data_IF_123402456652
#
_entry.id   IF_123402456652
#
_cell.length_a   1.000
_cell.length_b   1.000
_cell.length_c   1.000
_cell.angle_alpha   90.00
_cell.angle_beta   90.00
_cell.angle_gamma   90.00
#
_symmetry.space_group_name_H-M   'P 1'
#
loop_
_entity.id
_entity.type
_entity.pdbx_description
1 polymer ?
#
# COMPACT_ATOMS: atom_id res chain seq x y z
N UNK A 1 34.46 10.79 16.81
CA UNK A 1 34.19 10.89 15.48
C UNK A 1 32.94 9.88 15.42
N UNK A 2 31.84 10.48 15.14
CA UNK A 2 30.37 9.55 14.45
C UNK A 2 30.44 7.99 14.79
N UNK A 3 29.54 7.65 15.50
CA UNK A 3 28.76 5.78 15.01
C UNK A 3 27.56 6.80 14.70
N UNK A 4 27.32 6.70 12.78
CA UNK A 4 25.73 7.45 11.93
C UNK A 4 26.08 5.89 11.04
N UNK A 5 25.05 4.82 11.50
CA UNK A 5 25.12 4.04 10.18
C UNK A 5 24.10 2.83 10.07
N UNK A 6 23.03 3.00 11.53
CA UNK A 6 22.17 1.53 11.84
C UNK A 6 20.56 1.87 11.67
N UNK A 7 20.02 3.61 11.25
CA UNK A 7 18.55 3.32 11.65
C UNK A 7 17.70 3.20 9.99
N UNK A 8 18.61 3.18 9.27
CA UNK A 8 18.24 2.70 7.40
C UNK A 8 17.85 1.71 7.51
N UNK A 9 18.32 0.34 8.19
CA UNK A 9 18.16 -0.85 8.28
C UNK A 9 16.38 -1.10 8.73
N UNK A 10 16.43 -0.64 9.75
CA UNK A 10 15.10 -0.76 10.44
C UNK A 10 13.59 -0.44 10.05
N UNK A 11 13.87 0.48 9.56
CA UNK A 11 13.28 1.15 8.35
C UNK A 11 12.61 0.73 7.23
N UNK A 12 13.32 -0.18 6.60
CA UNK A 12 13.33 -0.79 5.43
C UNK A 12 12.85 -2.19 5.87
N UNK A 13 13.19 -2.73 7.12
CA UNK A 13 12.59 -4.13 7.72
C UNK A 13 11.14 -4.12 8.44
N UNK A 14 10.59 -2.56 8.82
CA UNK A 14 9.31 -2.06 9.19
C UNK A 14 8.44 -1.90 8.20
N UNK A 15 8.93 -1.31 7.20
CA UNK A 15 8.01 -1.31 5.30
C UNK A 15 7.99 -2.56 4.95
N UNK A 16 8.14 -3.76 5.37
CA UNK A 16 7.54 -5.20 5.45
C UNK A 16 6.16 -4.96 5.72
N UNK A 17 5.74 -4.00 6.69
CA UNK A 17 4.40 -4.48 7.70
C UNK A 17 3.47 -3.78 6.58
N UNK A 18 3.54 -2.97 5.52
CA UNK A 18 2.36 -2.44 5.05
C UNK A 18 2.98 -2.28 3.86
N UNK A 19 1.59 -2.52 2.47
CA UNK A 19 1.78 -2.73 1.16
C UNK A 19 2.59 -1.49 1.04
N UNK A 20 3.68 -1.46 0.23
CA UNK A 20 4.51 -0.23 -0.53
C UNK A 20 3.48 0.23 -1.72
N UNK A 21 2.82 0.99 -1.66
CA UNK A 21 1.93 1.45 -3.12
C UNK A 21 1.87 2.63 -3.50
N UNK A 22 3.35 2.84 -3.49
CA UNK A 22 4.46 3.90 -4.56
C UNK A 22 4.13 3.26 -6.06
N UNK A 23 4.11 4.04 -6.80
CA UNK A 23 4.15 3.90 -8.41
C UNK A 23 5.55 3.24 -8.48
N UNK A 24 5.77 1.74 -9.27
CA UNK A 24 6.76 1.48 -10.31
C UNK A 24 7.38 2.25 -11.02
N UNK A 25 8.24 2.90 -10.99
CA UNK A 25 9.13 3.98 -11.95
C UNK A 25 10.07 3.29 -12.82
N UNK A 26 10.54 1.81 -12.46
CA UNK A 26 11.55 1.09 -13.42
C UNK A 26 11.12 -0.57 -13.20
N UNK A 27 11.50 -1.08 -14.46
CA UNK A 27 11.59 -2.48 -14.40
C UNK A 27 12.55 -3.32 -14.89
N UNK A 28 13.13 -4.37 -15.06
CA UNK A 28 14.25 -4.42 -15.64
C UNK A 28 14.41 -6.45 -15.65
N UNK A 29 15.29 -7.22 -15.87
CA UNK A 29 15.27 -8.66 -15.81
C UNK A 29 16.57 -8.97 -15.27
N UNK A 30 16.94 -9.85 -14.94
CA UNK A 30 18.13 -10.56 -14.28
C UNK A 30 18.65 -12.29 -15.09
N UNK A 31 19.40 -12.17 -15.15
CA UNK A 31 19.83 -13.98 -14.78
C UNK A 31 20.04 -14.51 -13.76
N UNK A 32 20.95 -13.83 -12.94
CA UNK A 32 21.31 -14.01 -11.28
C UNK A 32 20.47 -13.09 -10.32
N UNK A 33 19.39 -13.89 -9.72
CA UNK A 33 19.00 -12.91 -8.75
C UNK A 33 19.58 -12.35 -7.70
N UNK A 34 20.93 -13.35 -7.38
CA UNK A 34 21.43 -12.08 -6.44
C UNK A 34 22.65 -10.75 -7.32
N UNK A 35 22.39 -10.60 -8.95
CA UNK A 35 22.83 -9.67 -9.21
C UNK A 35 21.65 -8.60 -9.35
N UNK A 36 21.10 -8.67 -8.60
CA UNK A 36 19.28 -7.70 -9.19
C UNK A 36 20.48 -6.83 -8.64
N UNK A 37 19.62 -5.49 -9.05
CA UNK A 37 20.56 -4.02 -9.23
C UNK A 37 19.79 -3.49 -7.62
N UNK A 38 20.98 -2.25 -7.47
CA UNK A 38 20.79 -1.66 -6.65
C UNK A 38 19.72 -0.45 -6.55
N UNK A 39 18.60 -0.89 -5.47
CA UNK A 39 17.13 0.00 -5.53
C UNK A 39 16.19 -0.48 -6.16
N UNK A 40 16.64 -2.30 -6.63
CA UNK A 40 15.28 -2.89 -7.42
C UNK A 40 15.40 -3.93 -6.35
N UNK A 41 13.76 -4.57 -6.49
CA UNK A 41 13.41 -5.79 -6.01
C UNK A 41 13.37 -6.93 -6.69
N UNK A 42 14.16 -8.28 -6.80
CA UNK A 42 13.82 -8.92 -7.60
C UNK A 42 12.24 -9.84 -7.16
N UNK A 43 11.27 -10.73 -7.94
CA UNK A 43 10.05 -11.66 -7.88
C UNK A 43 11.44 -12.41 -7.74
N UNK A 44 11.37 -13.03 -6.80
CA UNK A 44 11.43 -14.40 -7.12
C UNK A 44 11.01 -15.09 -6.58
N UNK A 45 9.59 -15.18 -6.37
CA UNK A 45 9.06 -16.66 -5.53
C UNK A 45 7.34 -15.75 -6.31
N UNK A 46 6.63 -16.90 -6.76
CA UNK A 46 5.52 -17.19 -7.12
C UNK A 46 4.63 -16.60 -6.00
N UNK A 47 3.56 -15.62 -6.48
CA UNK A 47 2.72 -15.39 -5.06
C UNK A 47 1.63 -15.93 -4.83
N UNK A 48 1.11 -17.28 -5.43
CA UNK A 48 0.08 -17.89 -5.19
C UNK A 48 0.74 -19.35 -4.12
N UNK A 49 1.88 -20.26 -4.78
CA UNK A 49 2.52 -21.20 -4.46
C UNK A 49 3.91 -21.30 -3.79
N UNK A 50 4.11 -20.07 -3.23
CA UNK A 50 5.80 -19.94 -3.21
C UNK A 50 6.78 -20.56 -3.96
N UNK A 51 6.90 -20.45 -5.27
CA UNK A 51 7.69 -21.50 -5.87
C UNK A 51 8.50 -20.22 -6.56
N UNK A 52 9.64 -21.10 -7.28
CA UNK A 52 10.12 -20.11 -7.74
C UNK A 52 9.80 -19.95 -9.20
N UNK A 53 9.78 -18.30 -9.22
CA UNK A 53 9.40 -17.15 -10.30
C UNK A 53 10.21 -17.01 -11.12
N UNK A 54 11.20 -17.94 -11.62
CA UNK A 54 11.65 -18.04 -13.31
C UNK A 54 10.89 -18.02 -14.44
N UNK A 55 11.25 -16.62 -15.23
CA UNK A 55 10.55 -16.63 -16.46
C UNK A 55 11.04 -17.82 -17.24
N UNK A 56 12.07 -18.08 -17.15
CA UNK A 56 12.95 -18.65 -18.63
C UNK A 56 12.45 -20.69 -18.22
N UNK A 57 11.71 -20.53 -17.55
CA UNK A 57 11.58 -22.22 -17.40
C UNK A 57 11.34 -23.21 -18.93
N UNK A 58 12.25 -24.32 -18.31
CA UNK A 58 12.33 -24.96 -20.18
C UNK A 58 12.25 -26.57 -18.77
N UNK A 59 11.31 -27.45 -19.41
CA UNK A 59 11.19 -29.18 -19.20
C UNK A 59 11.98 -29.77 -19.97
N UNK A 60 13.06 -29.47 -19.61
CA UNK A 60 14.70 -29.82 -19.92
C UNK A 60 15.40 -29.99 -19.13
N UNK A 61 15.51 -31.49 -18.51
CA UNK A 61 16.62 -31.85 -17.33
C UNK A 61 17.67 -31.68 -17.32
N UNK A 62 18.48 -31.82 -18.73
CA UNK A 62 19.47 -32.07 -19.62
C UNK A 62 20.75 -31.00 -19.90
N UNK A 63 20.14 -29.62 -19.23
CA UNK A 63 20.58 -28.70 -19.99
C UNK A 63 20.92 -27.42 -18.52
N UNK A 64 22.21 -26.92 -18.75
CA UNK A 64 22.33 -25.76 -17.80
C UNK A 64 20.67 -25.12 -17.14
N UNK A 65 21.00 -25.26 -16.00
CA UNK A 65 19.50 -24.08 -15.54
C UNK A 65 19.87 -22.19 -16.17
N UNK A 66 18.83 -21.89 -17.38
CA UNK A 66 18.85 -20.81 -17.42
C UNK A 66 17.53 -20.14 -16.54
N UNK A 67 17.92 -19.14 -16.10
CA UNK A 67 16.63 -18.32 -14.78
C UNK A 67 16.73 -17.23 -15.42
N UNK A 68 15.38 -16.44 -15.24
CA UNK A 68 15.30 -15.02 -15.73
C UNK A 68 14.13 -14.23 -14.55
N UNK A 69 14.74 -13.48 -13.68
CA UNK A 69 13.60 -12.87 -12.61
C UNK A 69 13.50 -11.41 -13.05
N UNK A 70 12.76 -11.12 -12.56
CA UNK A 70 11.54 -9.95 -12.70
C UNK A 70 11.98 -9.14 -11.57
N UNK A 71 12.55 -8.21 -12.18
CA UNK A 71 13.20 -6.67 -11.22
C UNK A 71 12.16 -5.40 -10.99
N UNK A 72 11.74 -4.98 -9.87
CA UNK A 72 10.90 -3.47 -9.93
C UNK A 72 11.63 -2.80 -9.12
N UNK A 73 11.45 -1.58 -9.52
CA UNK A 73 12.21 -0.19 -8.45
C UNK A 73 11.01 0.92 -8.43
N UNK A 74 10.63 1.27 -7.25
CA UNK A 74 10.05 2.22 -7.32
C UNK A 74 10.81 4.11 -6.86
N UNK A 75 12.27 3.54 -7.29
CA UNK A 75 12.94 5.11 -7.00
C UNK A 75 14.34 4.83 -8.14
N UNK A 76 14.29 3.81 -8.71
CA UNK A 76 15.36 4.06 -9.98
C UNK A 76 14.16 4.26 -11.45
N UNK A 77 14.67 4.31 -12.42
CA UNK A 77 13.92 4.35 -13.98
C UNK A 77 14.46 5.59 -14.37
N UNK A 78 13.24 6.05 -15.13
CA UNK A 78 13.47 7.28 -16.11
C UNK A 78 12.69 8.61 -15.34
N UNK A 79 13.95 9.53 -14.83
CA UNK A 79 13.56 10.08 -13.96
C UNK A 79 12.16 11.14 -14.42
N UNK A 80 10.87 11.46 -13.48
CA UNK A 80 10.05 11.84 -13.66
C UNK A 80 8.94 10.92 -14.63
N UNK A 81 8.80 9.59 -14.59
CA UNK A 81 8.31 8.83 -15.72
C UNK A 81 8.03 7.55 -14.34
N UNK A 82 6.75 7.01 -14.72
CA UNK A 82 5.86 5.81 -13.78
C UNK A 82 5.99 4.58 -14.92
N UNK A 83 5.55 3.69 -14.66
CA UNK A 83 5.15 2.56 -15.63
C UNK A 83 3.59 2.33 -15.36
N UNK A 84 3.28 2.93 -16.77
CA UNK A 84 1.64 3.31 -16.55
C UNK A 84 0.79 2.00 -16.85
N UNK A 85 1.59 1.09 -17.99
CA UNK A 85 0.92 -0.33 -18.40
C UNK A 85 1.53 -1.33 -18.78
N UNK A 86 1.54 -2.69 -18.29
CA UNK A 86 1.94 -3.95 -19.01
C UNK A 86 1.29 -4.74 -19.47
N UNK A 87 1.88 -5.59 -20.07
CA UNK A 87 1.37 -6.63 -21.06
C UNK A 87 2.59 -7.36 -22.22
N UNK A 88 2.07 -8.62 -21.52
CA UNK A 88 2.86 -10.27 -22.49
C UNK A 88 2.51 -10.36 -23.85
N UNK A 89 3.12 -9.97 -25.02
CA UNK A 89 3.04 -9.95 -26.58
C UNK A 89 3.98 -11.28 -26.83
N UNK A 90 3.13 -12.41 -27.68
CA UNK A 90 4.27 -13.05 -28.42
C UNK A 90 5.13 -12.52 -29.66
N UNK A 91 4.95 -11.26 -30.11
CA UNK A 91 5.24 -10.38 -31.68
C UNK A 91 6.99 -9.94 -30.74
N UNK A 92 7.68 -9.61 -31.51
CA UNK A 92 9.15 -8.69 -30.77
C UNK A 92 8.96 -7.50 -31.48
N UNK A 93 8.04 -7.08 -31.93
CA UNK A 93 7.31 -5.88 -31.75
C UNK A 93 6.30 -5.14 -30.88
N UNK A 94 6.66 -4.37 -29.52
CA UNK A 94 5.84 -3.83 -28.99
C UNK A 94 4.66 -2.72 -29.69
N UNK A 95 3.51 -3.22 -29.31
CA UNK A 95 2.54 -2.10 -29.28
C UNK A 95 2.80 -0.84 -29.14
N UNK A 96 1.97 0.39 -29.90
CA UNK A 96 2.26 1.80 -29.75
C UNK A 96 2.54 2.51 -28.71
N UNK A 97 3.49 2.96 -28.19
CA UNK A 97 4.00 3.31 -27.02
C UNK A 97 4.49 2.81 -25.92
N UNK A 98 4.65 1.36 -26.22
CA UNK A 98 5.33 0.33 -25.21
C UNK A 98 6.81 0.04 -25.71
N UNK A 99 7.47 0.23 -25.02
CA UNK A 99 8.42 -1.23 -24.95
C UNK A 99 8.87 -2.60 -24.45
N UNK A 100 9.94 -2.82 -25.00
CA UNK A 100 10.30 -4.35 -23.91
C UNK A 100 11.41 -4.71 -23.91
N UNK A 101 11.92 -5.52 -22.53
CA UNK A 101 13.03 -5.52 -22.21
C UNK A 101 13.56 -6.65 -23.02
N UNK A 102 14.65 -6.64 -24.00
CA UNK A 102 15.03 -6.94 -24.61
C UNK A 102 16.09 -8.32 -23.96
N UNK A 103 17.30 -7.50 -23.43
CA UNK A 103 18.10 -8.21 -22.56
C UNK A 103 18.40 -8.04 -20.94
N UNK A 104 18.55 -9.11 -20.10
CA UNK A 104 19.07 -9.23 -18.92
C UNK A 104 20.19 -8.18 -18.53
N UNK A 105 19.99 -7.26 -17.44
CA UNK A 105 20.78 -6.12 -17.53
C UNK A 105 22.18 -6.57 -16.96
N UNK A 106 21.99 -8.02 -16.27
CA UNK A 106 23.41 -8.46 -15.27
C UNK A 106 24.22 -9.39 -16.29
N UNK A 107 24.03 -9.46 -17.30
CA UNK A 107 24.67 -10.48 -17.81
C UNK A 107 24.62 -9.90 -19.64
N UNK A 108 23.84 -9.12 -19.47
CA UNK A 108 23.77 -8.96 -21.30
C UNK A 108 23.10 -9.91 -22.27
N UNK A 109 22.54 -11.19 -21.63
CA UNK A 109 22.18 -12.19 -22.50
C UNK A 109 20.50 -11.80 -23.05
N UNK A 110 19.60 -12.63 -23.91
CA UNK A 110 18.57 -12.44 -24.32
C UNK A 110 17.88 -12.53 -23.11
N UNK A 111 16.97 -11.40 -22.82
CA UNK A 111 16.05 -11.37 -21.27
C UNK A 111 14.40 -12.52 -21.55
N UNK A 112 13.74 -12.68 -22.20
CA UNK A 112 12.98 -13.44 -22.68
C UNK A 112 12.99 -14.25 -23.83
N UNK A 113 12.34 -15.76 -24.36
CA UNK A 113 12.48 -16.05 -25.44
C UNK A 113 11.16 -15.99 -26.80
N UNK A 114 9.61 -16.42 -26.19
CA UNK A 114 8.76 -16.59 -27.27
C UNK A 114 8.13 -15.71 -26.99
N UNK A 115 7.17 -15.26 -25.66
CA UNK A 115 6.94 -14.53 -24.87
C UNK A 115 7.51 -12.86 -24.56
N UNK A 116 7.39 -11.76 -24.81
CA UNK A 116 8.82 -10.62 -24.45
C UNK A 116 7.26 -9.86 -23.28
N UNK A 117 7.71 -9.52 -22.31
CA UNK A 117 6.96 -8.35 -21.14
C UNK A 117 7.25 -7.38 -21.63
N UNK A 118 5.92 -5.95 -22.12
CA UNK A 118 6.11 -5.25 -22.79
C UNK A 118 5.47 -4.06 -21.48
N UNK A 119 5.89 -2.85 -21.56
CA UNK A 119 5.34 -1.99 -20.31
C UNK A 119 5.72 -0.48 -21.37
N UNK A 120 4.34 0.02 -20.99
CA UNK A 120 4.56 1.61 -21.51
C UNK A 120 5.04 2.92 -20.10
N UNK A 121 5.31 3.37 -20.54
CA UNK A 121 5.74 4.86 -19.47
C UNK A 121 5.35 6.13 -19.76
N UNK A 122 4.68 6.59 -18.70
CA UNK A 122 3.98 7.99 -18.58
C UNK A 122 4.82 9.23 -17.79
N UNK A 123 4.59 9.89 -18.33
CA UNK A 123 5.27 11.21 -17.35
C UNK A 123 4.45 11.04 -15.85
N UNK A 124 5.24 11.16 -14.65
CA UNK A 124 4.64 10.95 -13.34
C UNK A 124 3.18 12.20 -12.91
N UNK A 125 3.55 13.47 -14.13
CA UNK A 125 2.94 14.64 -13.58
C UNK A 125 0.97 14.56 -14.21
N UNK A 126 1.41 13.73 -15.29
CA UNK A 126 -0.11 13.71 -15.98
C UNK A 126 -0.53 12.14 -15.91
N UNK A 127 0.36 11.24 -15.75
CA UNK A 127 -0.30 10.19 -14.92
C UNK A 127 -1.21 9.95 -13.60
N UNK A 128 -2.68 9.94 -13.81
CA UNK A 128 -3.87 9.65 -12.81
C UNK A 128 -3.18 8.31 -12.02
N UNK A 129 -3.45 6.98 -12.98
CA UNK A 129 -3.48 5.89 -12.24
C UNK A 129 -1.74 5.16 -12.81
N UNK A 130 -0.88 4.95 -12.09
CA UNK A 130 0.16 3.74 -12.76
C UNK A 130 0.05 2.48 -11.95
N UNK A 131 0.89 1.34 -12.51
CA UNK A 131 1.52 0.15 -11.47
C UNK A 131 2.19 0.70 -10.22
N UNK A 132 1.55 -0.06 -9.36
CA UNK A 132 2.42 0.08 -8.17
C UNK A 132 3.09 -1.24 -7.58
N UNK A 133 2.25 -2.48 -8.18
CA UNK A 133 2.99 -3.82 -7.94
C UNK A 133 2.94 -4.82 -9.18
N UNK A 134 3.58 -5.46 -9.08
CA UNK A 134 3.50 -7.21 -9.84
C UNK A 134 3.69 -8.53 -9.27
N UNK A 135 3.46 -9.13 -9.51
CA UNK A 135 2.83 -10.66 -9.14
C UNK A 135 3.62 -11.70 -10.41
N UNK A 136 4.01 -12.91 -9.77
CA UNK A 136 3.92 -13.95 -10.49
C UNK A 136 3.36 -15.01 -9.76
N UNK A 137 2.30 -15.53 -10.66
CA UNK A 137 1.69 -16.78 -10.31
C UNK A 137 1.94 -17.68 -11.23
N UNK A 138 1.66 -19.23 -10.79
CA UNK A 138 2.06 -20.76 -11.28
C UNK A 138 0.89 -21.40 -11.57
N UNK A 139 -0.33 -20.73 -11.26
CA UNK A 139 -1.33 -21.91 -11.34
C UNK A 139 -2.27 -20.61 -11.88
N UNK A 140 -2.59 -19.64 -10.86
CA UNK A 140 -3.85 -18.93 -11.62
C UNK A 140 -4.74 -18.31 -12.72
N UNK A 141 -5.66 -19.02 -12.92
CA UNK A 141 -6.41 -18.85 -14.31
C UNK A 141 -7.00 -17.56 -14.63
N UNK A 142 -7.22 -16.66 -13.20
CA UNK A 142 -7.44 -15.57 -13.09
C UNK A 142 -6.39 -14.93 -12.08
N UNK A 143 -6.45 -13.23 -12.67
CA UNK A 143 -6.10 -12.56 -11.61
C UNK A 143 -6.27 -12.55 -10.17
N UNK A 144 -5.70 -12.65 -9.22
CA UNK A 144 -6.13 -11.99 -7.45
C UNK A 144 -6.66 -10.67 -7.75
N UNK A 145 -7.88 -10.75 -6.83
CA UNK A 145 -8.77 -9.33 -6.27
C UNK A 145 -7.41 -8.28 -6.23
N UNK A 146 -8.30 -7.18 -7.26
CA UNK A 146 -6.95 -5.73 -7.13
C UNK A 146 -5.75 -6.38 -7.97
N UNK A 147 -5.55 -6.82 -8.51
CA UNK A 147 -5.08 -7.25 -10.08
C UNK A 147 -5.15 -7.32 -10.76
N UNK A 148 -5.24 -6.88 -12.05
CA UNK A 148 -4.97 -6.81 -13.79
C UNK A 148 -3.91 -8.30 -14.16
N UNK A 149 -4.79 -9.06 -15.39
CA UNK A 149 -3.85 -9.54 -15.85
C UNK A 149 -3.12 -9.37 -17.11
N UNK A 150 -1.61 -9.46 -17.38
CA UNK A 150 -0.63 -8.82 -18.31
C UNK A 150 -0.45 -10.20 -18.90
N UNK A 151 -0.66 -11.32 -18.77
CA UNK A 151 -0.52 -12.42 -19.82
C UNK A 151 0.40 -13.84 -19.21
N UNK A 152 0.84 -14.32 -19.92
CA UNK A 152 1.57 -15.29 -19.41
C UNK A 152 2.80 -15.60 -20.59
N UNK A 153 3.87 -15.99 -19.19
CA UNK A 153 5.04 -16.07 -20.02
C UNK A 153 5.77 -17.70 -19.24
N UNK A 154 5.92 -18.93 -20.50
CA UNK A 154 6.36 -19.86 -19.88
C UNK A 154 6.10 -20.65 -18.44
N UNK A 155 4.43 -20.63 -18.80
CA UNK A 155 3.86 -21.23 -17.47
C UNK A 155 3.42 -20.11 -16.36
N UNK A 156 4.16 -19.09 -16.15
CA UNK A 156 4.06 -17.92 -15.21
C UNK A 156 3.53 -16.92 -15.37
N UNK A 157 2.49 -16.92 -14.79
CA UNK A 157 1.37 -15.84 -15.17
C UNK A 157 1.80 -14.48 -14.92
N UNK A 158 1.56 -13.01 -15.31
CA UNK A 158 2.17 -11.98 -14.92
C UNK A 158 0.97 -11.46 -14.48
N UNK A 159 0.68 -10.67 -13.31
CA UNK A 159 -0.44 -9.61 -12.87
C UNK A 159 0.35 -8.58 -12.55
N UNK A 160 0.11 -7.87 -12.37
CA UNK A 160 -0.12 -5.75 -12.17
C UNK A 160 -1.44 -4.99 -11.31
N UNK A 161 -0.87 -4.54 -10.30
CA UNK A 161 -1.88 -3.55 -9.68
C UNK A 161 -1.72 -2.51 -9.36
N UNK A 162 -2.94 -1.53 -9.67
CA UNK A 162 -2.82 0.21 -10.24
C UNK A 162 -2.93 1.12 -9.14
N UNK A 163 -2.73 1.98 -8.84
CA UNK A 163 -2.84 2.77 -7.83
C UNK A 163 -2.53 4.09 -8.68
N UNK A 164 -3.39 4.77 -7.58
CA UNK A 164 -3.14 6.27 -7.87
C UNK A 164 -1.68 7.21 -7.54
N UNK A 165 -1.13 7.75 -8.45
CA UNK A 165 0.32 8.26 -8.65
C UNK A 165 0.41 9.56 -7.63
N UNK A 166 -0.98 10.53 -6.94
CA UNK A 166 -0.66 11.42 -6.83
C UNK A 166 -0.61 11.10 -5.06
N UNK A 167 -1.56 9.93 -4.13
CA UNK A 167 -1.47 9.25 -2.75
C UNK A 167 -0.14 9.30 -2.69
N UNK A 168 1.23 8.96 -3.51
CA UNK A 168 2.43 8.30 -3.23
C UNK A 168 3.48 10.05 -2.71
N UNK A 169 2.86 11.16 -3.00
CA UNK A 169 3.72 12.68 -2.69
C UNK A 169 3.45 12.92 -1.52
N UNK A 170 2.31 12.49 -0.66
CA UNK A 170 1.92 12.76 0.79
C UNK A 170 3.36 12.02 1.51
N UNK A 171 4.13 11.01 1.41
CA UNK A 171 4.82 10.50 1.76
C UNK A 171 6.27 10.77 1.62
N UNK A 172 6.90 11.26 0.76
CA UNK A 172 8.02 11.75 0.29
C UNK A 172 8.16 13.28 0.21
N UNK A 173 7.15 14.06 0.78
CA UNK A 173 7.39 15.47 0.78
C UNK A 173 7.99 16.39 1.78
N UNK A 174 8.90 15.94 2.57
CA UNK A 174 9.30 16.37 4.17
C UNK A 174 10.48 16.64 4.25
N UNK A 175 11.65 16.90 3.05
CA UNK A 175 12.77 17.49 3.36
C UNK A 175 13.03 19.09 2.73
N UNK A 176 12.72 19.95 3.57
CA UNK A 176 12.84 21.26 3.04
C UNK A 176 11.15 22.16 3.51
N UNK A 177 11.10 22.53 4.35
CA UNK A 177 10.30 24.28 5.26
C UNK A 177 9.03 23.82 5.26
N UNK A 178 8.59 22.73 6.15
CA UNK A 178 7.17 22.41 7.09
C UNK A 178 7.77 23.41 8.27
N UNK A 179 7.79 24.62 8.29
CA UNK A 179 7.44 25.62 9.11
C UNK A 179 5.69 25.24 9.58
N UNK A 180 5.22 25.04 10.55
CA UNK A 180 3.80 24.73 10.76
C UNK A 180 2.98 26.28 10.09
N UNK A 181 1.96 26.54 10.05
CA UNK A 181 1.39 27.75 10.09
C UNK A 181 1.53 28.19 11.29
N UNK A 182 1.84 29.60 11.37
CA UNK A 182 2.39 30.53 12.37
C UNK A 182 0.71 30.72 12.79
N UNK A 183 0.87 30.41 14.16
CA UNK A 183 -0.50 30.37 15.28
C UNK A 183 -0.73 32.02 15.08
N UNK A 184 -2.24 32.37 14.66
CA UNK A 184 -2.32 34.36 14.06
C UNK A 184 -1.54 34.51 16.01
N UNK A 185 -1.28 35.97 16.37
CA UNK A 185 -0.98 36.24 17.76
C UNK A 185 -2.36 36.36 18.71
N UNK A 186 -1.97 35.74 19.72
CA UNK A 186 -2.94 35.82 20.79
C UNK A 186 -3.53 36.71 21.23
N UNK A 187 -5.22 36.83 20.66
CA UNK A 187 -5.56 38.37 21.26
C UNK A 187 -4.97 38.82 22.71
N UNK A 188 -4.73 39.79 23.32
CA UNK A 188 -4.52 40.64 24.39
C UNK A 188 -5.48 40.33 25.31
N UNK A 189 -5.42 39.48 26.55
CA UNK A 189 -6.58 39.72 27.37
C UNK A 189 -6.98 41.25 27.96
N UNK A 190 -8.25 40.71 28.33
CA UNK A 190 -8.82 41.76 28.72
C UNK A 190 -8.81 42.25 29.89
N UNK A 191 -8.75 43.47 31.01
CA UNK A 191 -8.51 43.61 32.02
C UNK A 191 -8.74 42.77 33.18
N UNK A 192 -8.18 42.09 33.52
CA UNK A 192 -8.73 41.23 34.83
C UNK A 192 -9.80 41.99 35.91
N UNK A 193 -10.85 41.45 35.87
CA UNK A 193 -11.56 41.46 37.08
C UNK A 193 -11.67 40.45 38.26
N UNK A 194 -10.70 39.84 39.08
CA UNK A 194 -10.44 38.96 39.91
C UNK A 194 -11.76 37.99 40.88
N UNK A 195 -12.33 37.03 40.46
CA UNK A 195 -12.91 36.35 41.32
C UNK A 195 -12.47 34.84 40.86
N UNK A 196 -11.59 34.61 40.28
CA UNK A 196 -10.96 32.75 40.05
C UNK A 196 -9.79 32.80 40.44
N UNK A 197 -9.24 31.87 41.02
CA UNK A 197 -8.01 31.24 41.75
C UNK A 197 -7.11 31.35 40.43
N UNK A 198 -5.76 31.86 40.56
CA UNK A 198 -4.87 31.96 39.17
C UNK A 198 -4.09 30.59 39.09
N UNK A 199 -4.69 29.92 38.39
CA UNK A 199 -3.67 28.49 37.91
C UNK A 199 -2.52 29.09 37.52
N UNK A 200 -1.02 28.93 37.67
CA UNK A 200 0.18 29.66 37.38
C UNK A 200 -0.16 29.18 35.83
N UNK A 201 -0.13 30.58 34.84
CA UNK A 201 0.61 30.39 33.16
C UNK A 201 1.89 29.62 33.48
N UNK A 202 2.43 28.62 32.50
CA UNK A 202 3.55 28.08 32.35
C UNK A 202 3.93 26.69 32.93
N UNK A 203 3.31 25.92 32.24
CA UNK A 203 3.86 23.86 32.25
C UNK A 203 2.63 23.25 31.41
N UNK A 204 3.24 23.70 30.21
CA UNK A 204 2.85 22.67 28.88
C UNK A 204 2.74 21.03 29.26
N UNK A 205 1.87 20.23 30.01
CA UNK A 205 1.86 19.28 30.15
C UNK A 205 1.23 18.32 29.41
N UNK A 206 0.86 18.94 28.18
CA UNK A 206 -0.40 18.16 27.15
C UNK A 206 0.77 16.75 26.24
N UNK A 207 1.68 16.68 26.70
CA UNK A 207 3.05 16.30 26.28
C UNK A 207 3.97 15.48 26.56
N UNK A 208 3.59 15.22 28.26
CA UNK A 208 4.80 14.75 28.58
C UNK A 208 4.85 13.18 28.57
N UNK A 209 3.28 12.55 27.99
CA UNK A 209 3.36 11.05 27.56
C UNK A 209 4.17 10.76 26.45
N UNK A 210 4.71 11.61 26.09
CA UNK A 210 5.65 11.15 24.67
C UNK A 210 6.91 10.96 24.86
N UNK A 211 7.66 11.31 26.09
CA UNK A 211 8.86 11.45 26.32
C UNK A 211 9.12 9.54 26.40
N UNK A 212 10.67 9.70 25.87
CA UNK A 212 11.05 7.80 25.83
C UNK A 212 11.59 7.49 27.24
N UNK A 213 12.29 8.44 28.35
CA UNK A 213 12.94 8.67 29.48
C UNK A 213 11.75 8.67 30.38
N UNK A 214 10.18 8.54 30.08
CA UNK A 214 9.24 8.71 31.64
C UNK A 214 9.59 7.17 32.02
N UNK A 215 10.10 7.20 32.90
CA UNK A 215 10.07 5.32 34.08
C UNK A 215 8.85 5.24 34.23
N UNK A 216 7.57 4.65 34.07
CA UNK A 216 5.97 4.35 34.25
C UNK A 216 7.01 2.72 35.39
N UNK A 217 7.08 3.44 36.75
CA UNK A 217 6.66 2.61 37.42
C UNK A 217 5.53 2.11 37.96
N UNK A 218 4.86 1.17 37.85
CA UNK A 218 3.46 0.92 38.32
C UNK A 218 3.74 0.93 40.10
N UNK A 219 2.90 1.81 40.41
CA UNK A 219 2.89 1.86 42.51
C UNK A 219 2.08 1.01 43.17
N UNK A 220 1.48 -0.24 41.52
CA UNK A 220 0.28 -0.91 42.36
C UNK A 220 1.19 -2.59 42.03
N UNK A 221 1.19 -2.90 42.86
CA UNK A 221 1.06 -4.84 42.62
C UNK A 221 0.47 -5.48 41.86
N UNK A 222 1.13 -6.61 41.20
CA UNK A 222 0.67 -7.04 39.77
C UNK A 222 -0.73 -7.65 40.57
N UNK A 223 -1.58 -7.80 39.56
CA UNK A 223 -2.70 -8.80 39.99
C UNK A 223 -2.73 -10.22 40.48
N UNK A 224 -2.86 -11.63 41.24
CA UNK A 224 -2.35 -12.72 40.98
C UNK A 224 -3.17 -13.39 40.14
N UNK A 225 -2.25 -14.07 39.17
CA UNK A 225 -2.87 -15.12 38.27
C UNK A 225 -3.98 -16.00 38.51
N UNK A 226 -5.34 -15.82 38.06
CA UNK A 226 -6.06 -16.93 38.18
C UNK A 226 -5.78 -18.12 38.37
N UNK A 227 -6.62 -19.00 38.85
CA UNK A 227 -6.31 -20.66 38.35
C UNK A 227 -6.76 -20.84 37.19
N UNK A 228 -5.90 -22.63 36.66
CA UNK A 228 -6.42 -23.23 35.45
C UNK A 228 -7.78 -23.99 35.84
N UNK A 229 -9.18 -23.36 35.07
CA UNK A 229 -10.07 -23.83 34.61
C UNK A 229 -10.01 -25.16 33.67
N UNK A 230 -10.92 -26.08 34.10
CA UNK A 230 -11.25 -27.55 34.02
C UNK A 230 -11.76 -27.06 32.55
N UNK A 231 -11.97 -28.02 31.54
CA UNK A 231 -12.36 -27.86 30.13
C UNK A 231 -13.91 -28.16 30.29
N UNK A 232 -14.79 -27.82 30.19
CA UNK A 232 -16.13 -27.59 30.12
C UNK A 232 -17.08 -26.73 29.97
N UNK A 233 -17.76 -26.26 28.28
CA UNK A 233 -18.63 -25.34 28.13
C UNK A 233 -18.17 -24.04 27.39
N UNK A 234 -18.26 -24.13 26.39
CA UNK A 234 -18.10 -23.14 25.60
C UNK A 234 -19.08 -21.38 25.39
N UNK A 235 -18.74 -20.89 25.77
CA UNK A 235 -19.39 -19.69 25.31
C UNK A 235 -18.58 -18.64 24.85
N UNK A 236 -18.68 -17.82 24.13
CA UNK A 236 -17.47 -16.58 23.49
C UNK A 236 -17.97 -15.25 24.63
N UNK A 237 -17.57 -14.98 25.78
CA UNK A 237 -16.77 -13.57 26.21
C UNK A 237 -15.48 -13.31 26.29
N UNK A 238 -15.10 -12.32 25.27
CA UNK A 238 -13.79 -11.80 25.40
C UNK A 238 -13.80 -10.42 25.82
N UNK A 239 -13.77 -11.14 27.62
CA UNK A 239 -12.88 -9.67 29.07
C UNK A 239 -11.63 -10.04 28.30
N UNK A 240 -10.79 -8.72 28.24
CA UNK A 240 -11.40 -7.89 29.23
C UNK A 240 -10.51 -6.09 28.83
N UNK A 241 -10.39 -5.21 27.82
CA UNK A 241 -9.66 -4.65 27.81
C UNK A 241 -10.37 -3.22 28.50
N UNK A 242 -10.32 -2.00 29.43
CA UNK A 242 -10.72 -0.94 29.90
C UNK A 242 -11.77 0.42 29.15
N UNK A 243 -12.99 0.61 29.88
CA UNK A 243 -13.55 1.73 29.42
C UNK A 243 -13.56 2.52 28.01
N UNK A 244 -14.76 3.25 27.48
CA UNK A 244 -15.62 3.58 28.48
C UNK A 244 -17.39 3.35 27.82
N UNK A 245 -17.21 2.04 26.92
CA UNK A 245 -18.60 1.88 26.39
C UNK A 245 -19.30 -0.10 26.79
N UNK A 246 -18.78 -0.15 28.28
CA UNK A 246 -18.88 -1.42 28.97
C UNK A 246 -20.81 -1.06 29.46
N UNK A 247 -21.08 -1.96 29.19
CA UNK A 247 -22.97 -2.05 29.13
C UNK A 247 -24.11 -2.04 28.12
N UNK A 248 -23.79 -1.03 27.09
CA UNK A 248 -24.36 -1.56 25.48
C UNK A 248 -24.01 -2.73 24.85
N UNK A 249 -25.44 -3.51 24.85
CA UNK A 249 -25.46 -4.61 24.10
C UNK A 249 -25.53 -4.10 22.62
N UNK A 250 -24.13 -4.60 22.36
CA UNK A 250 -24.38 -4.50 20.86
C UNK A 250 -25.25 -4.82 19.65
N UNK A 251 -26.63 -5.07 20.07
CA UNK A 251 -27.71 -5.34 19.45
C UNK A 251 -27.78 -4.97 17.89
N UNK A 252 -27.31 -6.23 16.60
CA UNK A 252 -27.69 -6.09 15.42
C UNK A 252 -28.99 -5.18 15.11
N UNK A 253 -29.41 -4.30 14.29
CA UNK A 253 -30.78 -3.77 14.26
C UNK A 253 -31.41 -4.69 13.46
N UNK A 254 -32.98 -5.35 13.91
CA UNK A 254 -33.53 -6.06 13.67
C UNK A 254 -33.35 -6.42 12.11
N UNK A 255 -33.46 -5.26 11.72
CA UNK A 255 -33.56 -5.31 9.97
C UNK A 255 -32.29 -6.27 9.37
N UNK A 256 -31.53 -6.03 10.21
CA UNK A 256 -30.28 -7.19 9.20
C UNK A 256 -30.31 -8.28 9.72
N UNK A 257 -31.06 -8.81 11.35
CA UNK A 257 -30.84 -10.20 11.63
C UNK A 257 -31.02 -11.33 10.65
N UNK A 258 -32.40 -10.83 9.51
CA UNK A 258 -32.83 -11.82 8.60
C UNK A 258 -31.93 -12.10 7.31
N UNK A 259 -30.58 -11.37 6.89
CA UNK A 259 -29.96 -11.21 6.04
C UNK A 259 -29.51 -12.55 6.10
N UNK A 260 -29.82 -13.70 6.66
CA UNK A 260 -29.04 -14.99 6.52
C UNK A 260 -29.13 -15.77 5.19
N UNK A 261 -30.51 -15.08 4.34
CA UNK A 261 -31.26 -15.44 3.62
C UNK A 261 -30.12 -14.66 2.02
N UNK A 262 -29.57 -15.10 1.20
CA UNK A 262 -28.83 -14.38 0.40
C UNK A 262 -29.90 -14.30 -0.69
N UNK A 263 -31.51 -14.49 -1.09
CA UNK A 263 -32.14 -14.01 -1.90
C UNK A 263 -32.95 -12.84 -1.94
N UNK A 264 -32.68 -12.08 -0.44
CA UNK A 264 -33.29 -10.77 -0.19
C UNK A 264 -32.60 -9.59 -0.34
N UNK A 265 -31.30 -9.33 -0.39
CA UNK A 265 -30.76 -8.11 -0.60
C UNK A 265 -30.78 -7.15 -1.92
N UNK A 266 -31.51 -6.87 -1.94
CA UNK A 266 -32.28 -5.91 -2.88
C UNK A 266 -31.82 -4.66 -2.91
N UNK A 267 -30.44 -4.68 -3.50
CA UNK A 267 -29.28 -3.16 -3.94
C UNK A 267 -30.26 -2.24 -4.70
N UNK A 268 -30.23 -1.37 -4.24
CA UNK A 268 -31.10 -0.18 -5.23
C UNK A 268 -30.04 -0.35 -6.81
N UNK A 269 -31.22 -0.09 -7.34
CA UNK A 269 -30.47 -0.39 -9.05
C UNK A 269 -30.09 1.29 -9.59
N UNK A 270 -28.34 1.18 -9.57
CA UNK A 270 -27.77 2.38 -9.96
C UNK A 270 -27.89 2.73 -11.37
N UNK A 271 -29.31 3.51 -11.88
CA UNK A 271 -29.14 4.03 -12.90
C UNK A 271 -28.24 5.03 -13.75
N UNK A 272 -27.52 3.77 -14.84
CA UNK A 272 -26.64 4.87 -15.76
C UNK A 272 -27.50 5.96 -15.90
N UNK A 273 -26.35 6.81 -16.11
CA UNK A 273 -27.17 8.81 -16.74
C UNK A 273 -26.00 9.00 -17.82
N UNK A 274 -25.77 9.64 -18.73
CA UNK A 274 -25.62 10.55 -19.62
C UNK A 274 -24.74 11.61 -18.62
N UNK A 275 -23.45 11.63 -19.72
CA UNK A 275 -22.57 12.96 -19.05
C UNK A 275 -23.73 14.18 -19.13
N UNK A 276 -24.67 14.47 -20.18
CA UNK A 276 -25.21 15.69 -20.24
C UNK A 276 -26.55 15.46 -19.04
N UNK A 277 -27.04 14.48 -18.58
CA UNK A 277 -28.26 14.67 -17.83
C UNK A 277 -27.72 14.54 -16.55
N UNK A 278 -26.49 14.23 -16.13
CA UNK A 278 -26.03 14.91 -14.90
C UNK A 278 -25.83 16.19 -14.71
N UNK A 279 -25.07 16.78 -15.90
CA UNK A 279 -24.15 18.21 -15.60
C UNK A 279 -26.08 18.85 -15.59
N UNK A 280 -27.72 18.45 -16.18
CA UNK A 280 -28.37 19.17 -16.17
C UNK A 280 -29.28 18.84 -14.43
N UNK A 281 -29.28 17.75 -14.43
CA UNK A 281 -29.61 17.24 -13.02
C UNK A 281 -28.89 18.14 -11.30
N UNK A 282 -27.82 18.04 -11.67
CA UNK A 282 -26.81 18.48 -10.45
C UNK A 282 -25.93 19.78 -10.59
N UNK A 283 -26.58 20.56 -11.48
CA UNK A 283 -25.97 22.01 -11.83
C UNK A 283 -26.28 23.23 -10.60
N UNK A 284 -25.02 23.31 -9.76
CA UNK A 284 -25.64 24.29 -8.64
C UNK A 284 -24.97 25.51 -8.76
N UNK A 285 -25.65 26.39 -9.09
CA UNK A 285 -25.33 28.14 -9.04
C UNK A 285 -24.85 28.07 -7.17
N UNK A 286 -23.72 28.49 -7.31
CA UNK A 286 -23.10 28.94 -6.59
C UNK A 286 -23.86 30.67 -5.29
N UNK A 287 -24.59 31.26 -6.03
CA UNK A 287 -25.46 32.09 -6.08
C UNK A 287 -26.05 32.30 -4.68
N UNK A 288 -26.89 30.63 -3.63
CA UNK A 288 -27.01 30.91 -2.72
C UNK A 288 -26.30 31.17 -1.58
N UNK A 289 -25.04 31.04 -1.77
CA UNK A 289 -23.67 30.83 -1.17
C UNK A 289 -23.60 32.40 -0.98
N UNK A 290 -23.62 32.97 -1.57
CA UNK A 290 -23.20 34.73 -1.52
C UNK A 290 -24.04 36.02 -0.74
N UNK A 291 -24.84 35.29 0.40
CA UNK A 291 -25.57 36.26 1.12
C UNK A 291 -24.68 36.45 2.97
#
# INVERSE_FOLDING_TARGET
>A
MSKSGNSNRILSTLSISLPDDRPITGIQIVENIEKCPAGFTAISRTYDQDQDADLWREGSFLKRKTERYLCLSKTQGLPGYVVEDIVVINDKIPPEGFCFLTRTVDTEQKALRKKQLCYRLAPRKSAQLAVTDIIVCSRLKKAPEGFSLAGEINGAIICYKMGNVQDSESESGQNGNNRPPERPPKPAPPPTSSVYPTIADNIDHDYEILNPDFNNRPSRPAPTRPAPLTPGQSTHTLLSAQGGLDGVPFIINPRFMNMANPDKVQLPVIKTRTMQQLMKDYDYSFAVERQ
#
